data_IF_219423594129
#
_entry.id   IF_219423594129
#
_cell.length_a   1.000
_cell.length_b   1.000
_cell.length_c   1.000
_cell.angle_alpha   90.00
_cell.angle_beta   90.00
_cell.angle_gamma   90.00
#
_symmetry.space_group_name_H-M   'P 1'
#
loop_
_entity.id
_entity.type
_entity.pdbx_description
1 polymer ?
#
# COMPACT_ATOMS: atom_id res chain seq x y z
N UNK A 1 -1.88 -8.10 6.92
CA UNK A 1 -0.86 -7.79 7.80
C UNK A 1 -1.20 -6.24 8.56
N UNK A 2 -1.90 -5.61 10.08
CA UNK A 2 -2.60 -4.68 10.40
C UNK A 2 -1.69 -3.64 11.00
N UNK A 3 -0.58 -3.27 10.70
CA UNK A 3 0.01 -2.31 11.54
C UNK A 3 -0.50 -1.12 11.59
N UNK A 4 -0.11 -0.42 12.99
CA UNK A 4 -0.33 1.02 13.12
C UNK A 4 0.57 1.72 12.96
N UNK A 5 0.79 2.80 11.79
CA UNK A 5 1.74 3.32 11.93
C UNK A 5 1.63 5.36 12.56
N UNK A 6 2.16 5.22 13.90
CA UNK A 6 2.73 6.58 14.17
C UNK A 6 3.58 7.57 13.69
N UNK A 7 3.32 8.60 13.42
CA UNK A 7 4.26 9.63 12.61
C UNK A 7 4.07 10.60 13.07
N UNK A 8 4.95 11.61 13.21
CA UNK A 8 4.91 12.93 13.27
C UNK A 8 4.75 13.92 12.38
N UNK A 9 3.70 14.68 12.47
CA UNK A 9 3.05 15.87 11.63
C UNK A 9 3.85 16.63 11.64
N UNK A 10 4.09 18.17 10.86
CA UNK A 10 4.79 19.07 10.42
C UNK A 10 4.93 20.07 11.89
N UNK A 11 3.32 19.97 13.02
CA UNK A 11 2.75 20.85 14.39
C UNK A 11 3.97 19.75 15.29
N UNK A 12 4.50 18.83 14.97
CA UNK A 12 5.14 17.94 16.17
C UNK A 12 4.00 17.24 16.70
N UNK A 13 2.53 17.07 16.29
CA UNK A 13 1.40 16.04 16.72
C UNK A 13 1.66 14.48 15.93
N UNK A 14 1.71 13.45 17.12
CA UNK A 14 1.77 12.32 16.73
C UNK A 14 0.24 11.92 15.75
N UNK A 15 0.24 11.42 14.31
CA UNK A 15 -0.67 11.06 13.85
C UNK A 15 -0.67 9.52 13.78
N UNK A 16 -1.77 8.83 13.94
CA UNK A 16 -2.15 7.44 14.17
C UNK A 16 -3.01 6.64 12.61
N UNK A 17 -2.44 6.01 11.64
CA UNK A 17 -2.99 5.72 10.53
C UNK A 17 -2.74 4.47 10.32
N UNK A 18 -3.98 3.89 9.80
CA UNK A 18 -4.23 2.34 9.86
C UNK A 18 -3.79 1.69 8.41
N UNK A 19 -3.09 0.53 8.52
CA UNK A 19 -2.24 0.44 7.25
C UNK A 19 -2.62 -1.47 6.86
N UNK A 20 -2.77 -1.73 5.64
CA UNK A 20 -3.43 -2.56 5.08
C UNK A 20 -2.40 -3.55 3.89
N UNK A 21 -2.12 -4.51 4.35
CA UNK A 21 -1.00 -5.14 3.17
C UNK A 21 -1.97 -6.77 3.10
N UNK A 22 -2.71 -6.99 2.20
CA UNK A 22 -3.55 -8.46 2.33
C UNK A 22 -3.14 -9.27 0.93
N UNK A 23 -2.66 -10.07 1.17
CA UNK A 23 -2.13 -11.08 0.18
C UNK A 23 -2.58 -12.42 -0.12
N UNK A 24 -3.72 -12.42 -1.39
CA UNK A 24 -4.97 -13.54 -1.68
C UNK A 24 -4.57 -14.68 -2.11
N UNK A 25 -3.60 -14.74 -3.38
CA UNK A 25 -3.40 -15.93 -3.48
C UNK A 25 -2.07 -16.05 -3.99
N UNK A 26 -0.66 -16.91 -3.94
CA UNK A 26 0.66 -16.87 -4.40
C UNK A 26 0.30 -18.12 -5.95
N UNK A 27 -1.00 -18.57 -6.06
CA UNK A 27 -0.89 -20.08 -6.66
C UNK A 27 -0.37 -19.86 -8.28
N UNK A 28 -0.42 -18.92 -8.59
CA UNK A 28 0.61 -19.01 -9.99
C UNK A 28 1.16 -18.06 -10.35
N UNK A 29 1.85 -17.14 -9.57
CA UNK A 29 2.72 -16.47 -9.99
C UNK A 29 3.34 -15.15 -8.67
N UNK A 30 4.44 -14.65 -8.87
CA UNK A 30 5.24 -13.62 -7.93
C UNK A 30 3.78 -12.32 -7.85
N UNK A 31 3.55 -11.96 -6.64
CA UNK A 31 2.72 -10.60 -5.54
C UNK A 31 2.70 -9.67 -6.73
N UNK A 32 1.64 -8.87 -7.51
CA UNK A 32 1.46 -7.32 -8.21
C UNK A 32 0.08 -6.74 -7.63
N UNK A 33 0.55 -5.83 -6.88
CA UNK A 33 -0.30 -5.09 -5.77
C UNK A 33 -0.11 -3.59 -6.01
N UNK A 34 -1.35 -3.14 -6.16
CA UNK A 34 -1.41 -1.76 -5.78
C UNK A 34 -1.35 -0.95 -4.10
N UNK A 35 -0.95 0.21 -4.49
CA UNK A 35 -1.15 1.17 -2.56
C UNK A 35 -1.64 2.15 -3.10
N UNK A 36 -3.01 2.19 -1.77
CA UNK A 36 -3.90 2.92 -2.46
C UNK A 36 -4.10 3.95 -1.12
N UNK A 37 -3.76 5.06 -0.87
CA UNK A 37 -4.04 6.22 0.14
C UNK A 37 -5.18 7.07 -0.06
N UNK A 38 -6.02 6.96 0.86
CA UNK A 38 -7.25 7.65 0.07
C UNK A 38 -8.06 7.12 2.32
N UNK A 39 -9.03 8.47 2.39
CA UNK A 39 -9.40 8.08 4.03
C UNK A 39 -10.79 7.51 4.16
N UNK A 40 -11.02 6.84 2.48
CA UNK A 40 -11.85 5.69 3.01
C UNK A 40 -11.52 4.60 2.85
N UNK A 41 -10.41 4.35 3.07
CA UNK A 41 -9.78 2.79 2.97
C UNK A 41 -9.96 2.37 4.15
N UNK A 42 -10.65 1.31 4.03
CA UNK A 42 -10.91 0.52 5.16
C UNK A 42 -11.11 -0.95 5.11
N UNK A 43 -10.70 -1.65 6.14
CA UNK A 43 -9.95 -3.44 6.02
C UNK A 43 -11.18 -3.79 4.78
N UNK A 44 -12.21 -3.64 4.55
CA UNK A 44 -13.97 -4.38 3.89
C UNK A 44 -12.98 -4.15 2.49
N UNK A 45 -12.93 -2.51 2.02
CA UNK A 45 -12.89 -2.50 0.94
C UNK A 45 -11.34 -2.63 0.09
N UNK A 46 -10.42 -2.52 1.01
CA UNK A 46 -8.86 -3.86 0.52
C UNK A 46 -9.44 -4.92 0.15
N UNK A 47 -10.43 -5.50 0.81
CA UNK A 47 -10.51 -7.03 0.91
C UNK A 47 -11.59 -7.05 -0.33
N UNK A 48 -12.38 -6.34 -0.94
CA UNK A 48 -13.29 -6.79 -1.89
C UNK A 48 -12.71 -6.55 -3.02
N UNK A 49 -11.73 -5.40 -2.98
CA UNK A 49 -10.71 -5.23 -4.46
C UNK A 49 -9.74 -5.88 -4.65
N UNK A 50 -9.27 -6.32 -3.48
CA UNK A 50 -7.93 -7.73 -3.52
C UNK A 50 -8.61 -9.05 -4.51
N UNK A 51 -9.82 -9.41 -3.86
CA UNK A 51 -11.06 -10.89 -4.39
C UNK A 51 -11.13 -10.18 -5.67
N UNK A 52 -11.47 -9.18 -6.07
CA UNK A 52 -12.65 -8.32 -7.75
C UNK A 52 -11.47 -8.76 -8.34
N UNK A 53 -9.99 -8.40 -8.14
CA UNK A 53 -8.71 -8.21 -9.16
C UNK A 53 -8.85 -9.66 -9.17
N UNK A 54 -8.64 -11.10 -8.42
CA UNK A 54 -8.53 -12.05 -8.63
C UNK A 54 -9.28 -13.05 -10.05
N UNK A 55 -10.66 -12.56 -10.27
CA UNK A 55 -11.49 -12.50 -11.13
C UNK A 55 -10.94 -11.98 -12.90
N UNK A 56 -10.57 -10.70 -12.64
CA UNK A 56 -9.94 -9.57 -13.84
C UNK A 56 -8.59 -10.57 -14.19
N UNK A 57 -7.94 -11.23 -12.89
CA UNK A 57 -6.31 -11.77 -13.52
C UNK A 57 -6.86 -13.35 -14.21
N UNK A 58 -7.96 -14.05 -13.67
CA UNK A 58 -8.26 -15.13 -14.50
C UNK A 58 -8.95 -15.05 -16.16
N UNK A 59 -9.24 -14.05 -15.96
CA UNK A 59 -10.33 -13.60 -17.36
C UNK A 59 -8.67 -13.30 -18.42
N UNK A 60 -7.62 -13.04 -17.62
CA UNK A 60 -6.40 -12.71 -18.77
C UNK A 60 -5.40 -13.43 -19.00
N UNK A 61 -5.73 -14.83 -18.72
CA UNK A 61 -4.60 -15.61 -18.44
C UNK A 61 -3.26 -15.48 -17.90
N UNK A 62 -2.93 -14.37 -17.21
CA UNK A 62 -1.45 -13.84 -16.83
C UNK A 62 -1.76 -14.34 -15.32
N UNK A 63 -0.31 -15.31 -15.36
CA UNK A 63 0.03 -15.59 -13.86
C UNK A 63 0.38 -14.67 -12.92
N UNK A 64 -0.63 -14.29 -12.67
CA UNK A 64 -0.02 -12.87 -11.24
C UNK A 64 -0.58 -13.41 -9.98
N UNK A 65 -0.11 -13.35 -9.06
CA UNK A 65 -0.44 -13.53 -7.48
C UNK A 65 -0.77 -12.25 -6.93
N UNK A 66 -1.95 -12.35 -6.14
CA UNK A 66 -2.30 -10.88 -6.26
C UNK A 66 -2.36 -10.56 -4.72
N UNK A 67 -2.02 -9.32 -4.16
CA UNK A 67 -2.07 -8.45 -3.24
C UNK A 67 -2.61 -6.85 -3.52
N UNK A 68 -3.22 -6.49 -2.43
CA UNK A 68 -3.62 -5.20 -2.34
C UNK A 68 -3.38 -4.46 -1.22
N UNK A 69 -2.22 -3.45 -1.16
CA UNK A 69 -2.20 -2.77 0.20
C UNK A 69 -2.88 -1.59 -0.16
N UNK A 70 -2.93 -0.49 1.38
CA UNK A 70 -3.21 0.66 1.28
C UNK A 70 -3.24 1.15 2.36
N UNK A 71 -3.85 2.93 3.06
CA UNK A 71 -4.03 3.75 4.07
C UNK A 71 -5.21 3.85 4.37
N UNK A 72 -5.22 4.17 5.08
CA UNK A 72 -6.48 5.43 5.77
C UNK A 72 -5.88 6.96 5.23
N UNK A 73 -4.62 7.26 5.33
CA UNK A 73 -4.13 8.22 4.91
C UNK A 73 -4.82 9.11 3.49
N UNK A 74 -4.68 10.71 4.18
CA UNK A 74 -5.07 10.72 2.91
C UNK A 74 -3.72 12.29 2.54
N UNK A 75 -3.41 12.07 1.50
CA UNK A 75 -2.09 12.66 1.21
C UNK A 75 -2.58 14.46 0.26
N UNK A 76 -3.75 14.31 0.49
CA UNK A 76 -4.31 15.91 0.09
C UNK A 76 -4.20 16.76 0.97
N UNK A 77 -3.83 17.84 1.28
CA UNK A 77 -3.48 18.74 1.87
C UNK A 77 -2.26 18.52 2.89
N UNK A 78 -1.44 17.72 2.51
CA UNK A 78 -0.29 17.86 3.67
C UNK A 78 1.32 17.97 2.50
N UNK A 79 2.00 18.32 3.55
CA UNK A 79 3.28 18.59 3.15
C UNK A 79 4.17 17.54 2.40
N UNK A 80 4.98 17.45 1.87
CA UNK A 80 6.21 16.78 1.09
C UNK A 80 6.74 16.22 2.23
N UNK A 81 6.97 17.08 3.68
CA UNK A 81 7.64 16.42 4.40
C UNK A 81 6.64 15.40 5.25
N UNK A 82 5.25 15.52 5.31
CA UNK A 82 4.50 14.76 6.17
C UNK A 82 4.49 13.41 5.27
N UNK A 83 3.92 13.62 4.07
CA UNK A 83 4.18 12.36 2.72
C UNK A 83 5.14 11.66 2.93
N UNK A 84 6.60 12.17 3.35
CA UNK A 84 7.82 11.61 2.70
C UNK A 84 7.59 10.78 4.10
N UNK A 85 7.74 11.23 5.67
CA UNK A 85 7.55 10.56 7.08
C UNK A 85 6.56 9.53 6.92
N UNK A 86 5.49 9.55 6.34
CA UNK A 86 4.39 8.59 6.24
C UNK A 86 5.08 7.52 5.10
N UNK A 87 5.39 7.79 4.04
CA UNK A 87 5.70 6.72 3.15
C UNK A 87 7.31 6.13 4.10
N UNK A 88 7.84 6.51 4.26
CA UNK A 88 9.09 6.01 5.14
C UNK A 88 8.56 5.20 6.26
N UNK A 89 7.72 5.46 6.83
CA UNK A 89 7.24 4.69 8.06
C UNK A 89 6.54 3.25 7.36
N UNK A 90 5.62 3.52 6.62
CA UNK A 90 4.82 2.69 6.34
C UNK A 90 5.71 1.57 5.35
N UNK A 91 6.40 2.17 4.82
CA UNK A 91 7.83 1.12 3.60
C UNK A 91 8.78 0.34 5.22
N UNK A 92 9.19 0.78 6.27
CA UNK A 92 9.38 0.36 7.53
C UNK A 92 8.95 -1.13 7.93
N UNK A 93 7.69 -0.71 7.97
CA UNK A 93 6.94 -2.12 8.05
C UNK A 93 6.23 -3.30 6.70
N UNK A 94 6.46 -2.67 5.46
CA UNK A 94 6.04 -3.16 4.24
C UNK A 94 6.97 -4.20 3.75
N UNK A 95 8.42 -3.77 3.98
CA UNK A 95 9.77 -3.70 3.64
C UNK A 95 10.18 -5.46 4.08
N UNK A 96 9.85 -5.49 5.09
CA UNK A 96 9.67 -6.98 5.74
C UNK A 96 8.41 -8.25 5.19
N UNK A 97 8.25 -8.06 4.16
CA UNK A 97 6.91 -8.77 3.67
C UNK A 97 7.40 -8.55 2.17
N UNK A 98 7.83 -7.50 1.40
CA UNK A 98 7.95 -7.16 -0.04
C UNK A 98 8.69 -7.59 -0.56
N UNK A 99 9.61 -7.57 -2.19
CA UNK A 99 10.61 -8.26 -2.38
C UNK A 99 10.51 -8.50 -3.88
N UNK A 100 11.96 -8.25 -4.49
CA UNK A 100 11.97 -8.25 -5.83
C UNK A 100 11.49 -9.32 -6.17
N UNK A 101 11.56 -11.06 -5.44
CA UNK A 101 11.03 -12.16 -5.98
C UNK A 101 9.65 -12.83 -5.27
N UNK A 102 9.30 -12.17 -4.68
CA UNK A 102 8.18 -11.51 -3.94
C UNK A 102 6.95 -11.08 -4.01
N UNK A 103 7.09 -9.68 -4.14
CA UNK A 103 5.94 -9.05 -3.88
C UNK A 103 6.52 -8.02 -4.57
N UNK A 104 6.32 -6.95 -5.84
CA UNK A 104 6.83 -5.73 -6.55
C UNK A 104 5.36 -4.63 -6.23
N UNK A 105 5.27 -3.72 -5.26
CA UNK A 105 4.48 -2.83 -4.65
C UNK A 105 4.26 -1.85 -6.40
N UNK A 106 2.65 -1.63 -6.63
CA UNK A 106 2.68 -0.47 -7.61
C UNK A 106 2.09 0.95 -6.81
N UNK A 107 1.46 2.14 -7.93
CA UNK A 107 0.86 3.07 -7.49
C UNK A 107 -0.45 2.93 -7.50
N UNK A 108 -1.33 3.12 -7.00
CA UNK A 108 -2.96 3.48 -7.17
C UNK A 108 -3.24 5.53 -6.77
N UNK A 109 -4.73 5.72 -6.71
CA UNK A 109 -5.07 6.68 -5.91
C UNK A 109 -4.59 6.77 -4.88
N UNK A 110 -4.01 8.14 -4.69
CA UNK A 110 -2.92 8.63 -3.94
C UNK A 110 -1.71 8.28 -3.71
N UNK A 111 -1.27 7.80 -4.71
CA UNK A 111 0.18 6.96 -4.45
C UNK A 111 0.81 7.11 -6.14
N UNK A 112 1.15 8.37 -6.19
CA UNK A 112 1.63 8.76 -7.04
C UNK A 112 3.12 8.64 -7.83
N UNK A 113 4.55 8.77 -8.23
CA UNK A 113 5.07 8.99 -8.76
C UNK A 113 6.24 9.55 -7.34
N UNK A 114 5.88 10.92 -6.81
CA UNK A 114 6.14 11.43 -5.30
C UNK A 114 5.90 10.11 -4.37
N UNK A 115 5.09 9.82 -4.04
CA UNK A 115 4.70 8.79 -3.12
C UNK A 115 5.81 7.59 -3.09
N UNK A 116 5.60 6.66 -4.42
CA UNK A 116 6.76 5.79 -5.13
C UNK A 116 7.95 6.01 -4.87
N UNK A 117 8.55 7.28 -5.28
CA UNK A 117 9.92 7.91 -4.80
C UNK A 117 9.94 7.68 -3.29
N UNK A 118 9.30 8.06 -2.85
CA UNK A 118 9.22 7.85 -0.98
C UNK A 118 9.31 6.26 -0.09
N UNK A 119 8.86 5.95 -1.20
CA UNK A 119 8.43 4.42 -0.46
C UNK A 119 9.70 3.75 -1.10
N UNK A 120 10.66 3.90 -2.35
CA UNK A 120 11.44 3.15 -2.96
C UNK A 120 12.73 3.64 -2.08
N UNK A 121 13.21 4.79 -1.83
CA UNK A 121 14.18 5.13 -0.41
C UNK A 121 14.40 4.93 0.23
N UNK A 122 13.36 4.16 1.07
CA UNK A 122 13.34 3.24 2.09
C UNK A 122 13.29 1.95 2.66
#
# INVERSE_FOLDING_TARGET
MFPKVAKLNDQGKIQVNREYYIKYNQAICKYKGRLQFHPSVIFSIIKFLGFDQIFKNTLTTLPMGRVKGGSDFDPKGKSDGEVMRFCQSFMTELSKYIGPNTDVPAGDIGVGCREIEYLYGQ
#
